data_IF_869282890463
#
_entry.id   IF_869282890463
#
_cell.length_a   1.000
_cell.length_b   1.000
_cell.length_c   1.000
_cell.angle_alpha   90.00
_cell.angle_beta   90.00
_cell.angle_gamma   90.00
#
_symmetry.space_group_name_H-M   'P 1'
#
loop_
_entity.id
_entity.type
_entity.pdbx_description
1 polymer ?
#
# COMPACT_ATOMS: atom_id res chain seq x y z
N UNK A 1 -10.77 29.61 -13.64
CA UNK A 1 -10.18 29.13 -14.76
C UNK A 1 -9.85 27.80 -14.11
N UNK A 2 -9.68 26.35 -14.53
CA UNK A 2 -9.46 25.39 -14.09
C UNK A 2 -7.48 25.34 -14.41
N UNK A 3 -6.64 25.16 -13.85
CA UNK A 3 -4.86 24.93 -13.97
C UNK A 3 -4.61 23.99 -15.22
N UNK A 4 -6.02 22.69 -14.94
CA UNK A 4 -5.47 21.80 -15.87
C UNK A 4 -7.12 21.31 -16.83
N UNK A 5 -6.81 20.75 -18.05
CA UNK A 5 -7.95 20.50 -18.45
C UNK A 5 -8.39 19.32 -18.78
N UNK A 6 -9.49 18.95 -19.13
CA UNK A 6 -10.34 17.90 -19.14
C UNK A 6 -9.56 16.93 -20.15
N UNK A 7 -9.14 15.35 -20.01
CA UNK A 7 -8.49 14.67 -20.88
C UNK A 7 -9.31 13.41 -21.19
N UNK A 8 -8.73 12.75 -22.10
CA UNK A 8 -9.51 11.30 -23.09
C UNK A 8 -9.14 10.19 -21.78
N UNK A 9 -9.51 9.79 -20.76
CA UNK A 9 -9.61 8.43 -19.50
C UNK A 9 -10.57 7.65 -19.68
N UNK A 10 -10.42 6.43 -19.71
CA UNK A 10 -11.47 5.43 -19.18
C UNK A 10 -12.48 5.61 -19.90
N UNK A 11 -12.34 6.09 -21.55
CA UNK A 11 -13.29 6.45 -22.28
C UNK A 11 -14.17 7.49 -22.51
N UNK A 12 -13.96 8.39 -21.51
CA UNK A 12 -14.99 9.60 -21.36
C UNK A 12 -13.88 10.81 -21.68
N UNK A 13 -14.57 11.90 -21.67
CA UNK A 13 -13.20 13.26 -20.93
C UNK A 13 -14.09 13.36 -19.39
N UNK A 14 -12.96 12.91 -18.72
CA UNK A 14 -12.62 13.41 -17.22
C UNK A 14 -11.62 14.85 -16.60
N UNK A 15 -11.78 15.12 -15.53
CA UNK A 15 -11.03 15.78 -15.34
C UNK A 15 -10.11 14.89 -14.97
N UNK A 16 -8.77 15.20 -14.56
CA UNK A 16 -7.36 14.81 -14.68
C UNK A 16 -7.12 14.80 -13.31
N UNK A 17 -8.08 14.48 -12.52
CA UNK A 17 -7.64 14.05 -10.72
C UNK A 17 -8.32 12.83 -10.37
N UNK A 18 -7.44 11.89 -9.63
CA UNK A 18 -7.78 10.97 -9.37
C UNK A 18 -7.48 10.29 -7.67
N UNK A 19 -8.35 10.34 -7.18
CA UNK A 19 -8.28 9.44 -5.99
C UNK A 19 -7.85 8.37 -5.97
N UNK A 20 -6.58 7.78 -5.36
CA UNK A 20 -5.49 6.65 -5.12
C UNK A 20 -6.58 5.61 -4.66
N UNK A 21 -6.11 4.47 -4.34
CA UNK A 21 -6.67 3.32 -3.20
C UNK A 21 -6.02 3.04 -2.32
N UNK A 22 -6.77 3.00 -1.43
CA UNK A 22 -5.25 2.81 0.05
C UNK A 22 -6.41 1.84 0.54
N UNK A 23 -4.84 0.45 0.70
CA UNK A 23 -5.02 -1.00 0.99
C UNK A 23 -5.73 -0.65 2.53
N UNK A 24 -6.58 -2.08 2.76
CA UNK A 24 -7.64 -2.30 3.95
C UNK A 24 -8.61 -0.97 4.58
N UNK A 25 -9.56 -0.79 4.00
CA UNK A 25 -10.55 0.31 4.07
C UNK A 25 -10.18 1.69 4.28
N UNK A 26 -8.94 1.92 3.69
CA UNK A 26 -8.52 3.58 4.06
C UNK A 26 -9.47 4.72 2.62
N UNK A 27 -9.95 3.93 1.95
CA UNK A 27 -10.44 4.28 1.22
C UNK A 27 -11.60 3.29 0.45
N UNK A 28 -12.94 3.93 0.63
CA UNK A 28 -14.21 2.77 0.43
C UNK A 28 -14.86 3.62 -1.30
N UNK A 29 -15.79 2.59 -1.17
CA UNK A 29 -16.92 3.35 -2.20
C UNK A 29 -17.19 4.76 -1.93
N UNK A 30 -17.54 5.04 -0.60
CA UNK A 30 -17.97 6.80 -0.15
C UNK A 30 -17.09 7.57 -0.73
N UNK A 31 -15.78 7.54 -0.29
CA UNK A 31 -14.90 8.39 -1.07
C UNK A 31 -14.51 8.68 -2.08
N UNK A 32 -14.61 7.11 -2.50
CA UNK A 32 -14.42 7.28 -4.58
C UNK A 32 -16.12 7.52 -4.84
N UNK A 33 -17.04 7.36 -4.69
CA UNK A 33 -18.49 7.22 -5.27
C UNK A 33 -18.43 9.15 -5.15
N UNK A 34 -18.14 9.62 -3.74
CA UNK A 34 -18.09 11.42 -4.12
C UNK A 34 -17.46 12.17 -4.86
N UNK A 35 -15.86 11.01 -5.21
CA UNK A 35 -15.11 11.67 -6.04
C UNK A 35 -15.16 11.21 -7.28
N UNK A 36 -15.72 10.34 -7.67
CA UNK A 36 -16.71 10.10 -9.18
C UNK A 36 -17.75 11.29 -9.66
N UNK A 37 -18.21 11.70 -8.93
CA UNK A 37 -19.27 12.74 -8.48
C UNK A 37 -18.93 14.15 -9.00
N UNK A 38 -17.85 14.39 -8.21
CA UNK A 38 -16.55 15.30 -8.50
C UNK A 38 -16.19 15.59 -9.69
N UNK A 39 -16.40 14.30 -10.72
CA UNK A 39 -16.25 14.61 -12.33
C UNK A 39 -14.65 13.81 -12.41
N UNK A 40 -14.14 13.57 -11.40
CA UNK A 40 -12.99 12.77 -11.36
C UNK A 40 -12.48 11.18 -11.98
N UNK A 41 -12.13 10.47 -11.24
CA UNK A 41 -11.83 9.01 -11.06
C UNK A 41 -11.55 8.64 -9.27
N UNK A 42 -12.61 8.48 -8.81
CA UNK A 42 -12.75 7.38 -7.68
C UNK A 42 -12.42 6.30 -7.51
N UNK A 43 -11.25 5.89 -6.61
CA UNK A 43 -10.72 4.40 -7.02
C UNK A 43 -11.04 3.97 -5.55
N UNK A 44 -12.11 3.06 -5.05
CA UNK A 44 -12.17 1.94 -3.96
C UNK A 44 -10.86 1.16 -3.88
N UNK A 45 -10.61 0.80 -2.34
CA UNK A 45 -9.70 0.05 -2.28
C UNK A 45 -10.52 -1.52 -2.33
N UNK A 46 -10.18 -2.44 -3.30
CA UNK A 46 -10.66 -4.24 -2.86
C UNK A 46 -9.56 -5.00 -2.49
N UNK A 47 -8.36 -4.25 -1.53
CA UNK A 47 -7.31 -4.97 -0.80
C UNK A 47 -8.01 -5.08 0.71
N UNK A 48 -8.68 -6.65 0.86
CA UNK A 48 -9.35 -6.30 2.58
C UNK A 48 -10.89 -5.37 2.33
N UNK A 49 -11.11 -5.14 1.80
CA UNK A 49 -12.19 -4.60 2.05
C UNK A 49 -13.27 -4.57 2.67
N UNK A 50 -14.21 -3.45 3.39
CA UNK A 50 -15.19 -3.68 4.58
C UNK A 50 -16.57 -4.56 3.46
N UNK A 51 -17.49 -4.82 4.74
CA UNK A 51 -18.41 -5.18 3.82
C UNK A 51 -19.56 -4.55 5.12
N UNK A 52 -20.47 -4.60 4.90
CA UNK A 52 -21.56 -4.42 5.93
C UNK A 52 -22.70 -4.74 5.98
N UNK A 53 -23.88 -5.03 7.29
CA UNK A 53 -24.77 -5.32 7.54
C UNK A 53 -25.88 -4.79 6.94
N UNK A 54 -27.11 -5.58 7.18
CA UNK A 54 -28.44 -4.77 6.71
C UNK A 54 -29.04 -3.14 7.70
N UNK A 55 -27.76 -3.49 8.58
CA UNK A 55 -27.92 -1.86 9.10
C UNK A 55 -27.16 -1.07 9.30
N UNK A 56 -26.10 -1.13 8.18
CA UNK A 56 -25.01 -0.54 7.20
C UNK A 56 -23.69 -0.57 8.85
N UNK A 57 -23.70 -1.60 9.54
CA UNK A 57 -22.45 -1.91 10.65
C UNK A 57 -22.01 -2.37 9.67
N UNK A 58 -20.57 -2.33 10.11
CA UNK A 58 -19.36 -2.83 9.47
C UNK A 58 -19.18 -4.63 9.97
N UNK A 59 -18.97 -5.26 9.12
CA UNK A 59 -18.82 -7.03 9.39
C UNK A 59 -17.64 -7.19 9.68
N UNK A 60 -17.47 -7.27 11.16
CA UNK A 60 -15.74 -8.05 11.37
C UNK A 60 -15.44 -8.90 10.72
N UNK A 61 -14.24 -8.81 9.98
CA UNK A 61 -13.49 -9.53 9.46
C UNK A 61 -13.15 -10.91 10.45
N UNK A 62 -13.78 -12.33 11.04
CA UNK A 62 -13.03 -12.85 11.61
C UNK A 62 -12.84 -14.43 11.31
N UNK A 63 -11.80 -15.06 11.59
CA UNK A 63 -11.62 -15.90 11.01
C UNK A 63 -11.02 -17.41 11.86
N UNK A 64 -11.89 -18.15 11.70
CA UNK A 64 -12.96 -19.65 12.45
C UNK A 64 -12.00 -20.85 11.53
N UNK A 65 -11.23 -20.58 10.09
CA UNK A 65 -10.15 -21.37 9.90
C UNK A 65 -9.37 -22.22 10.44
N UNK A 66 -9.33 -23.81 11.10
CA UNK A 66 -8.36 -24.05 11.61
C UNK A 66 -7.01 -24.01 11.15
N UNK A 67 -6.69 -24.29 9.61
CA UNK A 67 -5.40 -24.43 8.79
C UNK A 67 -5.53 -22.59 7.96
N UNK A 68 -4.11 -22.29 7.57
CA UNK A 68 -3.80 -21.21 7.43
C UNK A 68 -4.37 -20.96 5.85
N UNK A 69 -4.55 -22.08 5.28
CA UNK A 69 -5.32 -22.03 3.78
C UNK A 69 -7.02 -21.82 4.23
N UNK A 70 -7.30 -22.80 5.39
CA UNK A 70 -9.22 -22.50 5.28
C UNK A 70 -9.49 -20.74 5.31
N UNK A 71 -8.42 -19.96 6.28
CA UNK A 71 -8.32 -18.69 6.87
C UNK A 71 -8.02 -17.82 5.61
N UNK A 72 -7.22 -18.09 4.57
CA UNK A 72 -6.69 -17.63 3.28
C UNK A 72 -7.96 -17.55 2.50
N UNK A 73 -9.12 -18.93 2.34
CA UNK A 73 -9.97 -18.62 1.51
C UNK A 73 -11.47 -17.83 2.05
N UNK A 74 -11.39 -17.96 3.69
CA UNK A 74 -12.24 -16.97 4.59
C UNK A 74 -11.73 -15.19 3.94
N UNK A 75 -10.52 -14.91 4.18
CA UNK A 75 -10.02 -13.97 3.60
C UNK A 75 -9.99 -13.35 1.96
N UNK A 76 -10.21 -14.65 1.31
CA UNK A 76 -10.59 -14.31 -0.45
C UNK A 76 -12.09 -13.75 -0.23
N UNK A 77 -12.94 -14.68 0.66
CA UNK A 77 -14.45 -14.47 0.66
C UNK A 77 -14.78 -13.26 1.12
N UNK A 78 -14.34 -12.70 2.17
CA UNK A 78 -14.28 -11.02 2.73
C UNK A 78 -13.99 -10.30 1.99
N UNK A 79 -12.79 -10.27 0.53
CA UNK A 79 -12.35 -9.00 -0.19
C UNK A 79 -13.05 -9.83 -1.18
N UNK A 80 -13.83 -10.41 -1.59
CA UNK A 80 -14.71 -10.39 -2.65
C UNK A 80 -16.06 -9.47 -2.00
N UNK A 81 -16.45 -10.19 -1.26
CA UNK A 81 -17.53 -9.65 -0.67
C UNK A 81 -17.51 -8.15 -0.51
N UNK A 82 -16.35 -7.35 0.38
CA UNK A 82 -16.04 -6.34 0.36
C UNK A 82 -15.98 -5.42 -0.78
N UNK A 83 -14.97 -5.87 -1.70
CA UNK A 83 -14.84 -5.20 -3.35
C UNK A 83 -16.42 -5.05 -3.63
N UNK A 84 -16.86 -5.88 -3.74
CA UNK A 84 -18.54 -6.22 -4.75
C UNK A 84 -19.43 -4.62 -3.66
N UNK A 85 -19.44 -4.67 -2.54
CA UNK A 85 -19.97 -3.76 -1.95
C UNK A 85 -19.57 -2.26 -1.78
N UNK A 86 -18.71 -2.13 -1.97
CA UNK A 86 -17.66 -1.12 -2.25
C UNK A 86 -17.86 -0.39 -3.81
N UNK A 87 -17.81 -1.46 -4.69
CA UNK A 87 -18.22 -0.73 -5.72
C UNK A 87 -19.80 -0.40 -6.13
N UNK A 88 -20.72 -1.27 -6.02
CA UNK A 88 -22.06 -0.70 -5.66
C UNK A 88 -22.03 0.75 -5.15
N UNK A 89 -21.99 0.65 -3.75
CA UNK A 89 -21.52 2.58 -2.65
C UNK A 89 -21.40 3.78 -3.60
N UNK A 90 -20.36 3.27 -4.36
CA UNK A 90 -19.35 4.22 -5.34
C UNK A 90 -20.60 4.45 -6.18
N UNK A 91 -21.32 3.63 -6.71
CA UNK A 91 -22.25 3.62 -8.34
C UNK A 91 -23.59 4.72 -7.31
N UNK A 92 -23.98 4.09 -6.45
CA UNK A 92 -24.68 4.80 -6.11
C UNK A 92 -25.08 6.25 -5.78
N UNK A 93 -23.75 6.89 -5.52
CA UNK A 93 -23.33 7.59 -5.30
C UNK A 93 -23.22 8.68 -6.32
N UNK A 94 -22.07 8.37 -7.69
CA UNK A 94 -21.79 8.92 -8.55
C UNK A 94 -22.75 8.72 -9.46
N UNK A 95 -23.64 8.33 -9.40
CA UNK A 95 -24.94 8.16 -10.73
C UNK A 95 -24.33 8.11 -11.91
N UNK A 96 -23.05 7.14 -12.07
CA UNK A 96 -22.53 7.24 -13.43
C UNK A 96 -21.62 8.38 -14.03
N UNK A 97 -21.55 9.26 -13.07
CA UNK A 97 -20.61 10.44 -13.30
C UNK A 97 -19.46 9.78 -12.79
N UNK A 98 -18.38 10.58 -13.57
CA UNK A 98 -16.95 10.28 -13.80
C UNK A 98 -16.88 8.58 -13.67
N UNK A 99 -15.31 8.24 -13.09
CA UNK A 99 -14.85 6.99 -13.17
C UNK A 99 -15.04 6.44 -11.53
N UNK A 100 -15.24 5.11 -11.83
CA UNK A 100 -15.21 4.12 -10.51
C UNK A 100 -13.81 3.18 -11.15
N UNK A 101 -13.01 3.30 -10.43
CA UNK A 101 -12.11 2.00 -10.37
C UNK A 101 -11.99 1.37 -9.01
N UNK A 102 -11.83 0.31 -8.91
CA UNK A 102 -10.76 -0.92 -8.07
C UNK A 102 -9.32 -1.03 -7.90
N UNK A 103 -8.72 -0.84 -6.71
CA UNK A 103 -7.15 -1.11 -6.51
C UNK A 103 -7.05 -2.31 -6.13
N UNK A 104 -6.36 -2.80 -6.59
CA UNK A 104 -5.66 -4.24 -6.19
C UNK A 104 -4.21 -4.13 -5.89
N UNK A 105 -4.00 -4.90 -4.94
CA UNK A 105 -1.87 -5.29 -4.88
C UNK A 105 -2.05 -6.77 -5.17
N UNK A 106 -1.25 -6.77 -6.56
CA UNK A 106 -0.67 -7.74 -6.95
C UNK A 106 -0.48 -8.69 -6.07
N UNK A 107 0.47 -8.68 -4.89
CA UNK A 107 1.22 -9.15 -4.04
C UNK A 107 -0.12 -9.78 -2.80
N UNK A 108 -1.08 -8.89 -2.77
CA UNK A 108 -2.02 -10.34 -2.46
C UNK A 108 -2.55 -11.16 -2.73
N UNK A 109 -3.11 -11.51 -1.63
CA UNK A 109 -3.52 -13.40 -1.48
C UNK A 109 -5.23 -13.66 -2.22
N UNK A 110 -4.41 -14.12 -3.34
CA UNK A 110 -5.76 -14.70 -3.58
C UNK A 110 -6.51 -13.16 -4.86
N UNK A 111 -5.18 -12.73 -5.45
CA UNK A 111 -5.78 -11.03 -6.17
C UNK A 111 -6.57 -11.66 -7.59
N UNK A 112 -6.10 -12.45 -8.25
CA UNK A 112 -6.93 -12.69 -9.52
C UNK A 112 -8.40 -13.49 -9.40
N UNK A 113 -8.47 -13.94 -8.20
CA UNK A 113 -9.75 -14.69 -8.03
C UNK A 113 -10.64 -13.24 -7.65
N UNK A 114 -9.99 -12.78 -6.70
CA UNK A 114 -11.08 -11.13 -5.95
C UNK A 114 -11.08 -10.20 -7.40
N UNK A 115 -10.28 -10.32 -7.85
CA UNK A 115 -10.38 -9.09 -9.08
C UNK A 115 -11.46 -9.83 -9.96
N UNK A 116 -11.61 -11.31 -10.33
CA UNK A 116 -12.64 -11.83 -11.17
C UNK A 116 -13.88 -11.72 -10.28
N UNK A 117 -13.90 -12.18 -9.38
CA UNK A 117 -15.19 -12.10 -8.87
C UNK A 117 -15.94 -10.82 -8.61
N UNK A 118 -15.00 -10.43 -8.35
CA UNK A 118 -15.36 -8.50 -8.41
C UNK A 118 -15.95 -7.84 -9.82
N UNK A 119 -15.44 -8.25 -10.47
CA UNK A 119 -15.82 -7.57 -11.76
C UNK A 119 -17.37 -8.80 -12.42
N UNK A 120 -17.24 -10.06 -11.56
CA UNK A 120 -18.53 -10.50 -12.85
C UNK A 120 -19.73 -10.22 -11.87
N UNK A 121 -19.38 -9.71 -10.45
CA UNK A 121 -20.99 -9.24 -9.54
C UNK A 121 -21.45 -7.94 -10.14
N UNK A 122 -20.35 -6.96 -10.44
CA UNK A 122 -20.20 -5.83 -10.59
C UNK A 122 -20.43 -5.09 -11.75
N UNK A 123 -20.71 -6.04 -12.76
CA UNK A 123 -20.89 -5.73 -14.50
C UNK A 123 -21.23 -4.38 -14.55
N UNK A 124 -20.64 -3.69 -15.65
CA UNK A 124 -21.05 -2.03 -15.48
C UNK A 124 -20.67 -1.24 -15.32
N UNK A 125 -20.54 -1.57 -13.62
CA UNK A 125 -20.34 -0.19 -12.33
C UNK A 125 -18.64 0.08 -12.10
N UNK A 126 -17.76 -0.84 -12.59
CA UNK A 126 -16.32 -0.99 -12.13
C UNK A 126 -15.76 -0.79 -13.73
N UNK A 127 -15.42 0.12 -14.10
CA UNK A 127 -14.67 0.69 -15.65
C UNK A 127 -13.07 0.75 -15.09
N UNK A 128 -12.49 1.23 -14.13
CA UNK A 128 -10.92 0.95 -14.31
C UNK A 128 -10.48 -0.56 -13.38
N UNK A 129 -9.80 -1.31 -13.37
CA UNK A 129 -8.77 -1.68 -12.29
C UNK A 129 -7.07 -0.90 -12.43
N UNK A 130 -6.83 -0.89 -11.31
CA UNK A 130 -5.70 -0.09 -11.08
C UNK A 130 -4.54 -1.01 -10.11
N UNK A 131 -3.46 -1.54 -10.72
CA UNK A 131 -2.83 -3.01 -9.86
C UNK A 131 -1.63 -2.24 -9.81
N UNK A 132 -0.95 -2.68 -8.36
CA UNK A 132 0.39 -2.04 -8.67
C UNK A 132 1.18 -3.38 -7.23
N UNK A 133 2.16 -3.34 -6.91
CA UNK A 133 2.80 -4.25 -5.97
C UNK A 133 2.87 -5.51 -6.72
N UNK A 134 4.20 -5.66 -7.06
CA UNK A 134 4.26 -7.23 -7.91
C UNK A 134 4.02 -6.48 -9.53
N UNK A 135 4.39 -7.88 -10.36
CA UNK A 135 4.28 -7.57 -12.20
C UNK A 135 2.96 -8.36 -12.68
N UNK A 136 2.19 -8.27 -12.95
CA UNK A 136 0.71 -8.24 -12.89
C UNK A 136 0.40 -8.59 -14.11
N UNK A 137 0.99 -9.73 -14.64
CA UNK A 137 1.04 -9.94 -16.30
C UNK A 137 -0.22 -10.66 -16.64
N UNK A 138 -1.25 -10.73 -15.77
CA UNK A 138 -2.76 -11.46 -16.30
C UNK A 138 -3.44 -10.36 -16.09
N UNK A 139 -3.04 -8.93 -15.78
CA UNK A 139 -4.14 -8.14 -15.16
C UNK A 139 -5.22 -7.82 -16.82
N UNK A 140 -4.41 -7.63 -17.88
CA UNK A 140 -4.51 -7.17 -18.78
C UNK A 140 -5.89 -8.24 -20.07
N UNK A 141 -5.27 -9.96 -19.20
CA UNK A 141 -5.91 -10.92 -19.57
C UNK A 141 -7.66 -10.74 -18.87
N UNK A 142 -7.35 -10.35 -17.61
CA UNK A 142 -8.79 -10.18 -16.78
C UNK A 142 -9.24 -8.97 -17.59
N UNK A 143 -9.43 -7.41 -17.40
CA UNK A 143 -9.64 -6.90 -18.19
C UNK A 143 -10.39 -7.09 -19.32
N UNK A 144 -9.71 -7.79 -20.54
CA UNK A 144 -9.89 -7.88 -21.52
C UNK A 144 -11.61 -8.62 -21.49
N UNK A 145 -11.28 -9.82 -20.76
CA UNK A 145 -12.50 -10.74 -20.04
C UNK A 145 -13.63 -9.86 -19.72
N UNK A 146 -13.23 -8.83 -19.15
CA UNK A 146 -14.67 -8.08 -18.75
C UNK A 146 -14.82 -7.04 -19.21
N UNK A 147 -13.88 -6.52 -20.17
CA UNK A 147 -14.52 -5.31 -20.77
C UNK A 147 -13.99 -3.95 -20.24
N UNK A 148 -13.08 -4.08 -19.15
CA UNK A 148 -13.12 -2.70 -18.56
C UNK A 148 -11.74 -2.19 -18.64
N UNK A 149 -11.31 -0.94 -18.31
CA UNK A 149 -9.56 -0.21 -18.25
C UNK A 149 -8.83 -1.09 -17.62
N UNK A 150 -7.81 -1.23 -17.58
CA UNK A 150 -6.50 -1.49 -17.15
C UNK A 150 -5.69 -0.24 -16.61
N UNK A 151 -5.01 -0.43 -15.23
CA UNK A 151 -4.13 0.82 -14.97
C UNK A 151 -2.96 0.20 -14.66
N UNK A 152 -2.07 0.06 -15.27
CA UNK A 152 -0.39 -1.03 -14.17
C UNK A 152 -0.08 0.58 -13.39
N UNK A 153 0.09 0.22 -11.85
CA UNK A 153 1.32 1.34 -10.80
C UNK A 153 3.07 0.39 -11.48
N UNK A 154 3.67 1.30 -11.58
CA UNK A 154 5.23 1.32 -12.21
C UNK A 154 5.84 2.42 -11.88
N UNK A 155 7.19 2.19 -10.73
CA UNK A 155 7.97 3.20 -11.07
C UNK A 155 9.04 3.52 -11.91
N UNK A 156 9.01 3.07 -12.96
CA UNK A 156 9.62 3.42 -14.32
C UNK A 156 9.25 2.89 -15.64
N UNK A 157 9.74 3.17 -16.91
CA UNK A 157 9.90 2.79 -18.18
C UNK A 157 10.75 1.68 -18.13
N UNK A 158 11.43 1.53 -17.13
CA UNK A 158 11.63 -0.31 -17.18
C UNK A 158 10.88 -1.61 -17.16
N UNK A 159 10.29 -1.04 -15.50
CA UNK A 159 9.25 -1.44 -15.45
C UNK A 159 7.58 -1.58 -15.86
N UNK A 160 7.36 -0.76 -16.58
CA UNK A 160 6.62 -0.33 -17.87
C UNK A 160 6.47 -1.39 -19.01
N UNK A 161 8.01 -1.21 -19.43
CA UNK A 161 8.22 -2.15 -20.86
C UNK A 161 8.41 -3.61 -20.45
N UNK A 162 8.66 -3.94 -19.31
CA UNK A 162 8.84 -5.43 -19.11
C UNK A 162 7.53 -6.24 -18.98
N UNK A 163 6.19 -5.21 -18.52
CA UNK A 163 4.82 -5.65 -18.39
C UNK A 163 4.41 -5.55 -19.69
N UNK A 164 4.38 -4.48 -20.76
CA UNK A 164 4.39 -4.24 -21.94
C UNK A 164 4.48 -5.54 -22.88
N UNK A 165 5.74 -5.67 -23.26
CA UNK A 165 6.11 -6.63 -24.01
C UNK A 165 6.05 -8.61 -24.08
N UNK A 166 5.63 -8.52 -22.37
CA UNK A 166 5.49 -9.79 -21.97
C UNK A 166 3.75 -9.97 -22.07
N UNK A 167 2.80 -8.97 -21.75
CA UNK A 167 1.54 -9.21 -21.24
C UNK A 167 0.57 -8.24 -21.88
N UNK A 168 0.78 -6.98 -22.11
CA UNK A 168 -0.35 -5.69 -22.29
C UNK A 168 -0.16 -5.45 -23.30
N UNK A 169 0.51 -5.48 -24.62
CA UNK A 169 1.02 -5.37 -26.00
C UNK A 169 -0.76 -6.32 -26.69
N UNK A 170 -0.59 -7.34 -25.74
CA UNK A 170 -2.08 -8.07 -26.47
C UNK A 170 -3.39 -7.27 -26.27
N UNK A 171 -3.87 -6.23 -25.58
CA UNK A 171 -5.11 -5.71 -25.13
C UNK A 171 -4.93 -4.18 -25.03
N UNK A 172 -3.74 -3.42 -25.47
CA UNK A 172 -3.16 -2.49 -25.40
C UNK A 172 -4.47 -1.29 -25.64
N UNK A 173 -5.53 -1.37 -26.80
CA UNK A 173 -6.98 -1.04 -26.53
C UNK A 173 -7.79 -0.47 -25.33
N UNK A 174 -7.58 -1.73 -24.04
CA UNK A 174 -8.14 -1.54 -23.09
C UNK A 174 -7.07 -0.67 -21.62
N UNK A 175 -5.68 -0.07 -22.15
CA UNK A 175 -4.70 0.19 -21.43
C UNK A 175 -5.15 1.46 -21.33
N UNK A 176 -5.92 2.14 -20.10
CA UNK A 176 -6.55 3.28 -19.75
C UNK A 176 -5.58 4.61 -19.10
N UNK A 177 -4.11 4.04 -19.11
CA UNK A 177 -3.35 4.94 -18.36
C UNK A 177 -2.57 4.15 -17.65
N UNK A 178 -1.28 4.59 -17.59
CA UNK A 178 -0.25 4.15 -16.72
C UNK A 178 0.25 4.90 -15.61
N UNK A 179 -0.12 4.28 -14.48
CA UNK A 179 0.17 5.12 -13.01
C UNK A 179 1.98 5.06 -12.66
N UNK A 180 2.47 6.37 -13.09
CA UNK A 180 3.79 6.19 -12.04
C UNK A 180 3.43 6.38 -10.63
N UNK A 181 4.02 5.88 -10.32
CA UNK A 181 4.35 5.91 -8.62
C UNK A 181 5.61 6.12 -8.16
N UNK A 182 5.85 7.35 -8.04
CA UNK A 182 6.85 8.33 -7.09
C UNK A 182 7.84 6.96 -6.40
N UNK A 183 8.98 6.94 -6.59
CA UNK A 183 9.61 5.49 -5.80
C UNK A 183 9.92 6.63 -4.33
N UNK A 184 9.83 7.59 -4.06
CA UNK A 184 10.38 8.23 -2.71
C UNK A 184 9.40 8.86 -2.21
N UNK A 185 8.55 9.55 -3.39
CA UNK A 185 7.32 10.27 -2.63
C UNK A 185 6.20 9.57 -2.27
N UNK A 186 5.95 8.62 -2.95
CA UNK A 186 4.42 8.12 -2.55
C UNK A 186 4.06 7.22 -1.56
N UNK A 187 2.85 7.41 -0.49
CA UNK A 187 2.45 6.52 0.35
C UNK A 187 2.22 4.75 0.31
N UNK A 188 2.65 4.27 1.24
CA UNK A 188 2.05 3.04 1.12
C UNK A 188 3.73 2.29 0.48
N UNK A 189 3.08 0.61 0.07
CA UNK A 189 4.43 0.65 -0.94
C UNK A 189 5.16 1.54 -1.65
N UNK A 190 6.39 1.15 -1.95
CA UNK A 190 7.03 1.89 -2.93
C UNK A 190 7.83 0.93 -3.77
N UNK A 191 8.25 1.60 -5.29
CA UNK A 191 8.92 0.47 -6.35
C UNK A 191 9.82 0.70 -6.18
N UNK A 192 11.08 1.27 -5.00
CA UNK A 192 12.67 1.76 -5.09
C UNK A 192 13.38 0.22 -5.56
N UNK A 193 14.00 0.00 -6.44
CA UNK A 193 15.21 -0.26 -6.95
C UNK A 193 16.41 -0.64 -6.01
N UNK A 194 16.76 -1.63 -6.36
CA UNK A 194 18.16 -1.71 -5.05
C UNK A 194 19.20 -0.98 -5.67
N UNK A 195 19.28 -0.44 -6.75
CA UNK A 195 20.48 0.37 -6.82
C UNK A 195 20.35 1.83 -6.37
N UNK A 196 18.96 2.44 -6.27
CA UNK A 196 18.30 3.67 -5.81
C UNK A 196 18.59 3.59 -4.51
N UNK A 197 19.09 5.19 -3.73
CA UNK A 197 19.31 5.09 -2.17
C UNK A 197 18.15 5.66 -2.30
N UNK A 198 17.62 4.75 -0.97
CA UNK A 198 16.39 5.72 -0.27
C UNK A 198 16.31 6.72 0.71
N UNK A 199 17.39 7.45 0.72
CA UNK A 199 17.63 8.33 1.73
C UNK A 199 17.39 9.97 0.37
N UNK A 200 17.87 9.13 -0.81
CA UNK A 200 17.63 10.56 -1.98
C UNK A 200 16.59 10.01 -2.70
N UNK A 201 15.54 11.44 -2.58
CA UNK A 201 14.66 11.35 -3.63
C UNK A 201 15.07 12.15 -5.43
N UNK A 202 14.64 11.72 -6.07
CA UNK A 202 15.18 12.17 -7.52
C UNK A 202 13.75 13.15 -7.70
N UNK A 203 14.08 13.91 -8.71
CA UNK A 203 13.11 14.59 -9.32
C UNK A 203 11.98 13.75 -10.02
N UNK A 204 11.18 13.79 -10.45
CA UNK A 204 10.06 13.32 -11.07
C UNK A 204 10.07 12.91 -12.61
N UNK A 205 10.32 14.55 -12.96
CA UNK A 205 10.76 15.03 -14.21
C UNK A 205 10.98 14.14 -15.37
N UNK A 206 12.25 13.50 -15.24
CA UNK A 206 13.28 13.16 -16.13
C UNK A 206 12.87 11.91 -16.61
N UNK A 207 12.23 10.92 -15.01
CA UNK A 207 11.65 9.59 -15.42
C UNK A 207 10.34 9.45 -16.02
N UNK A 208 9.07 10.54 -15.70
CA UNK A 208 7.87 10.65 -16.59
C UNK A 208 8.80 10.60 -17.91
N UNK A 209 9.85 11.54 -18.42
CA UNK A 209 10.20 11.97 -20.23
C UNK A 209 10.71 10.41 -20.51
N UNK A 210 11.48 9.69 -19.82
CA UNK A 210 11.80 8.34 -19.53
C UNK A 210 10.93 7.06 -20.13
N UNK A 211 9.27 7.31 -18.95
CA UNK A 211 8.86 6.77 -19.13
C UNK A 211 7.59 6.75 -20.29
N UNK A 212 7.50 8.19 -20.90
CA UNK A 212 7.39 8.74 -22.35
C UNK A 212 7.51 8.23 -23.50
N UNK A 213 8.97 8.59 -23.35
CA UNK A 213 9.70 7.73 -24.18
C UNK A 213 9.42 6.14 -24.61
N UNK A 214 9.80 5.71 -23.80
CA UNK A 214 9.28 4.28 -23.82
C UNK A 214 7.74 3.76 -24.39
N UNK A 215 6.69 4.19 -23.45
CA UNK A 215 5.35 4.28 -24.31
C UNK A 215 5.34 4.86 -25.66
N UNK A 216 6.30 6.02 -26.27
CA UNK A 216 5.75 6.75 -27.74
C UNK A 216 6.26 5.39 -28.61
N UNK A 217 7.47 4.51 -28.19
CA UNK A 217 8.54 3.46 -28.50
C UNK A 217 7.49 2.02 -29.33
N UNK A 218 6.05 2.17 -27.79
CA UNK A 218 4.92 1.10 -28.36
C UNK A 218 3.89 1.68 -28.72
N UNK A 219 3.75 3.14 -29.50
CA UNK A 219 2.72 3.62 -29.81
C UNK A 219 1.73 4.18 -29.13
N UNK A 220 2.00 4.63 -27.78
CA UNK A 220 1.23 5.17 -26.64
C UNK A 220 1.53 6.26 -26.32
N UNK A 221 0.86 7.05 -27.75
CA UNK A 221 1.42 8.58 -27.60
C UNK A 221 0.58 9.43 -26.69
N UNK A 222 -0.34 9.39 -27.03
CA UNK A 222 -2.06 9.60 -26.36
C UNK A 222 -2.05 9.63 -25.22
N UNK A 223 -1.94 7.80 -24.58
CA UNK A 223 -2.06 7.08 -23.56
C UNK A 223 -1.62 8.01 -21.97
N UNK A 224 -2.94 8.39 -20.83
CA UNK A 224 -2.39 9.36 -20.55
C UNK A 224 -1.04 8.51 -19.26
N UNK A 225 -0.26 9.19 -18.78
CA UNK A 225 0.62 8.92 -17.54
C UNK A 225 -0.03 9.30 -16.53
N UNK A 226 -0.34 9.05 -15.11
CA UNK A 226 -1.14 9.35 -13.58
C UNK A 226 0.00 9.28 -12.69
N UNK A 227 0.12 10.73 -12.60
CA UNK A 227 1.26 10.88 -11.52
C UNK A 227 1.02 10.76 -10.38
N UNK A 228 1.50 9.91 -9.84
CA UNK A 228 1.21 9.45 -8.24
C UNK A 228 1.99 9.38 -7.04
N UNK A 229 2.34 10.07 -6.17
CA UNK A 229 3.34 10.49 -5.13
C UNK A 229 3.83 12.24 -4.79
N UNK A 230 4.41 12.70 -4.22
CA UNK A 230 4.60 13.97 -3.97
C UNK A 230 3.91 14.92 -4.35
N UNK A 231 2.87 14.76 -5.40
CA UNK A 231 1.52 15.65 -5.37
C UNK A 231 0.77 16.17 -4.47
N UNK A 232 0.84 17.72 -4.22
CA UNK A 232 -0.14 18.29 -3.19
C UNK A 232 -0.91 19.55 -3.92
N UNK A 233 0.15 20.53 -4.50
CA UNK A 233 -0.90 21.92 -5.63
C UNK A 233 -0.60 21.86 -6.49
N UNK A 234 -1.64 21.48 -7.86
CA UNK A 234 -1.04 21.43 -9.10
C UNK A 234 -0.29 22.83 -9.62
N UNK A 235 -0.07 23.80 -8.71
CA UNK A 235 0.63 25.19 -9.38
C UNK A 235 2.18 24.64 -9.41
N UNK A 236 2.29 23.36 -8.62
CA UNK A 236 3.98 22.51 -8.15
C UNK A 236 4.01 21.69 -9.60
N UNK A 237 3.14 21.61 -10.18
CA UNK A 237 3.09 20.44 -12.02
C UNK A 237 3.02 21.47 -12.97
N UNK A 238 3.15 22.70 -13.18
CA UNK A 238 2.88 23.24 -14.48
C UNK A 238 3.64 23.21 -15.34
N UNK A 239 5.01 22.65 -15.22
CA UNK A 239 6.07 22.37 -16.22
C UNK A 239 5.51 21.25 -16.81
N UNK A 240 4.96 20.11 -16.22
CA UNK A 240 4.39 19.05 -16.67
C UNK A 240 2.53 19.63 -17.32
N UNK A 241 2.28 20.21 -17.09
CA UNK A 241 0.94 20.08 -17.12
C UNK A 241 0.92 21.04 -19.07
N UNK A 242 0.36 20.19 -19.87
CA UNK A 242 0.81 20.45 -21.37
C UNK A 242 2.08 20.39 -21.83
N UNK A 243 2.67 19.72 -21.21
CA UNK A 243 4.02 19.70 -21.97
C UNK A 243 4.16 18.58 -22.96
N UNK A 244 4.88 18.91 -23.92
CA UNK A 244 5.05 17.42 -25.38
C UNK A 244 5.68 16.79 -24.70
N UNK A 245 7.06 16.97 -23.98
CA UNK A 245 7.61 15.65 -23.53
C UNK A 245 7.12 14.46 -22.71
N UNK A 246 6.14 15.21 -21.73
CA UNK A 246 5.55 14.04 -20.79
C UNK A 246 4.18 14.27 -21.46
N UNK A 247 3.22 14.42 -22.52
CA UNK A 247 2.05 14.15 -23.04
C UNK A 247 1.00 14.34 -22.11
N UNK A 248 -0.11 13.40 -22.39
CA UNK A 248 -1.03 13.75 -21.69
C UNK A 248 -1.01 13.33 -20.16
N UNK A 249 -1.38 14.12 -19.13
CA UNK A 249 -1.08 13.72 -17.96
C UNK A 249 -2.08 13.62 -16.49
N UNK A 250 -1.99 13.26 -16.05
CA UNK A 250 -3.24 13.52 -14.65
C UNK A 250 -2.82 13.00 -13.27
N UNK A 251 -3.25 13.10 -12.49
CA UNK A 251 -1.96 13.45 -11.36
C UNK A 251 -3.30 12.72 -10.00
N UNK A 252 -3.03 11.26 -9.37
CA UNK A 252 -3.40 10.29 -8.35
C UNK A 252 -3.18 11.27 -6.76
N UNK A 253 -4.10 11.24 -6.04
CA UNK A 253 -3.81 11.85 -4.59
C UNK A 253 -3.75 10.47 -3.68
N UNK A 254 -3.22 10.54 -3.39
CA UNK A 254 -2.95 9.41 -1.60
C UNK A 254 -3.59 9.73 -0.62
N UNK A 255 -2.58 10.70 -0.32
CA UNK A 255 -2.32 11.88 1.22
C UNK A 255 -3.79 12.46 1.42
N UNK A 256 -3.87 13.36 0.29
CA UNK A 256 -4.85 14.90 0.41
C UNK A 256 -6.36 14.35 1.07
N UNK A 257 -6.90 13.13 0.52
CA UNK A 257 -8.29 12.61 0.28
C UNK A 257 -8.34 11.71 1.88
N UNK A 258 -7.37 11.49 2.41
CA UNK A 258 -7.89 11.10 3.87
C UNK A 258 -8.19 12.07 4.70
N UNK A 259 -7.97 12.97 4.20
CA UNK A 259 -8.77 14.28 4.91
C UNK A 259 -9.99 15.24 4.56
N UNK A 260 -10.48 14.37 4.43
CA UNK A 260 -12.17 14.40 3.72
C UNK A 260 -13.35 14.26 4.96
N UNK A 261 -14.41 14.73 4.72
CA UNK A 261 -15.41 14.33 5.53
C UNK A 261 -15.95 12.48 5.39
N UNK A 262 -15.64 12.58 3.82
CA UNK A 262 -15.84 11.12 3.05
C UNK A 262 -15.06 10.05 3.46
N UNK A 263 -14.22 10.60 4.19
CA UNK A 263 -12.92 9.38 4.28
C UNK A 263 -13.55 8.52 5.27
N UNK A 264 -13.02 7.04 5.04
CA UNK A 264 -13.53 6.44 6.22
C UNK A 264 -12.80 6.18 7.90
N UNK A 265 -11.49 7.02 7.86
CA UNK A 265 -10.46 6.95 8.51
C UNK A 265 -10.88 7.20 9.87
N UNK A 266 -10.61 6.66 10.88
CA UNK A 266 -11.28 7.21 12.50
C UNK A 266 -10.40 8.86 12.92
N UNK A 267 -11.33 9.61 13.09
CA UNK A 267 -10.81 10.87 13.54
C UNK A 267 -9.76 11.31 14.06
N UNK A 268 -9.25 10.77 15.18
CA UNK A 268 -7.93 9.96 15.96
C UNK A 268 -6.89 10.16 14.80
N UNK A 269 -6.90 9.66 13.62
CA UNK A 269 -6.44 9.63 12.70
C UNK A 269 -6.07 11.02 11.57
N UNK A 270 -7.69 11.45 11.71
CA UNK A 270 -7.39 12.61 10.90
C UNK A 270 -6.94 13.48 11.55
N UNK A 271 -7.11 13.72 12.98
CA UNK A 271 -6.48 14.59 14.19
C UNK A 271 -4.84 14.63 14.06
N UNK A 272 -4.21 12.68 13.48
CA UNK A 272 -3.17 12.90 13.74
C UNK A 272 -2.52 13.52 12.50
N UNK A 273 -2.84 13.66 11.46
CA UNK A 273 -2.49 13.63 10.14
C UNK A 273 -2.24 15.48 10.33
N UNK A 274 -3.06 16.30 11.32
CA UNK A 274 -3.18 17.89 11.22
C UNK A 274 -2.07 17.96 11.97
N UNK A 275 -1.13 17.56 12.98
CA UNK A 275 -0.14 17.06 13.43
C UNK A 275 1.19 17.15 13.21
N UNK A 276 1.29 16.41 11.65
CA UNK A 276 2.43 15.92 11.33
C UNK A 276 3.14 17.03 10.89
N UNK A 277 4.75 16.67 11.14
CA UNK A 277 5.70 17.47 10.45
C UNK A 277 6.48 16.96 9.69
N UNK A 278 7.58 18.11 9.12
CA UNK A 278 8.35 17.68 8.10
C UNK A 278 9.21 16.45 8.57
N UNK A 279 9.51 15.42 8.29
CA UNK A 279 10.56 14.15 8.63
C UNK A 279 9.45 13.23 9.44
N UNK A 280 8.12 13.76 9.91
CA UNK A 280 7.24 12.44 10.50
C UNK A 280 6.84 11.22 9.57
N UNK A 281 6.95 11.33 8.20
CA UNK A 281 6.79 10.07 7.10
C UNK A 281 7.84 9.70 6.46
N UNK A 282 8.65 8.38 6.77
CA UNK A 282 9.75 7.99 6.47
C UNK A 282 9.68 6.81 5.50
N UNK A 283 10.74 6.59 4.47
CA UNK A 283 10.54 5.41 3.72
C UNK A 283 11.24 4.60 4.45
N UNK A 284 10.53 3.22 4.83
CA UNK A 284 11.22 2.11 5.44
C UNK A 284 11.37 0.64 5.03
N UNK A 285 12.05 -0.66 5.29
CA UNK A 285 12.30 -1.97 4.37
C UNK A 285 11.31 -2.69 5.57
N UNK A 286 10.60 -2.53 6.32
CA UNK A 286 10.00 -3.41 7.57
C UNK A 286 8.62 -4.06 6.86
N UNK A 287 7.98 -3.83 5.93
CA UNK A 287 7.00 -4.71 4.84
C UNK A 287 7.03 -5.94 4.89
N UNK A 288 6.29 -6.72 5.25
CA UNK A 288 6.16 -8.14 4.89
C UNK A 288 6.31 -8.94 3.26
N UNK A 289 5.98 -7.93 2.72
CA UNK A 289 6.25 -7.78 0.67
C UNK A 289 7.85 -8.11 0.08
N UNK A 290 8.55 -6.98 1.50
CA UNK A 290 10.07 -7.04 1.44
C UNK A 290 10.19 -5.41 0.52
N UNK A 291 8.99 -4.56 0.20
CA UNK A 291 9.22 -3.58 -0.46
C UNK A 291 9.75 -2.56 0.66
N UNK A 292 10.19 -1.73 0.06
CA UNK A 292 10.11 -0.19 0.65
C UNK A 292 8.44 0.15 0.74
N UNK A 293 8.40 0.89 1.70
CA UNK A 293 6.87 1.47 2.59
C UNK A 293 7.29 2.90 3.11
N UNK A 294 6.50 3.99 2.79
CA UNK A 294 6.54 5.29 3.25
C UNK A 294 5.42 5.19 4.72
N UNK A 295 5.35 5.59 5.75
CA UNK A 295 4.60 5.29 6.63
C UNK A 295 5.03 6.79 7.78
N UNK A 296 4.08 7.02 8.32
CA UNK A 296 4.26 7.81 9.56
C UNK A 296 4.65 7.06 10.89
N UNK A 297 5.99 7.49 11.16
CA UNK A 297 6.92 7.60 12.22
C UNK A 297 6.57 7.71 13.70
N UNK A 298 5.46 6.84 13.88
CA UNK A 298 5.08 6.41 15.66
C UNK A 298 5.47 5.61 16.32
N UNK A 299 4.96 5.01 17.82
CA UNK A 299 5.42 3.94 18.36
C UNK A 299 5.87 3.12 17.79
N UNK A 300 5.00 2.35 16.84
CA UNK A 300 4.70 1.05 15.88
C UNK A 300 6.27 1.05 15.53
N UNK A 301 6.56 2.19 14.77
CA UNK A 301 7.80 2.39 13.66
C UNK A 301 9.07 2.27 14.72
N UNK A 302 9.24 2.71 15.67
CA UNK A 302 10.30 3.13 16.58
C UNK A 302 10.07 1.57 16.82
N UNK A 303 9.33 0.72 17.19
CA UNK A 303 9.25 -0.61 17.90
C UNK A 303 9.99 -1.43 16.73
N UNK A 304 9.60 -1.67 15.53
CA UNK A 304 10.06 -2.31 14.56
C UNK A 304 11.46 -1.54 14.28
N UNK A 305 12.26 -0.52 14.81
CA UNK A 305 13.42 -0.37 14.26
C UNK A 305 14.36 -0.66 15.34
N UNK A 306 14.02 -0.42 16.42
CA UNK A 306 14.53 -0.52 18.05
C UNK A 306 14.73 -2.37 17.94
N UNK A 307 14.12 -3.07 17.56
CA UNK A 307 13.57 -4.54 17.33
C UNK A 307 15.31 -5.03 16.11
N UNK A 308 15.08 -4.37 14.94
CA UNK A 308 16.03 -4.86 14.38
C UNK A 308 17.22 -4.28 14.58
N UNK A 309 17.38 -3.21 15.32
CA UNK A 309 18.62 -2.69 16.09
C UNK A 309 19.25 -4.01 16.69
N UNK A 310 18.29 -4.35 17.94
CA UNK A 310 19.17 -5.46 18.84
C UNK A 310 19.22 -6.59 18.36
N UNK A 311 19.79 -6.89 16.85
CA UNK A 311 20.14 -7.62 15.82
C UNK A 311 21.83 -8.11 16.02
N UNK A 312 22.20 -9.38 15.88
CA UNK A 312 23.89 -10.08 15.93
C UNK A 312 23.42 -10.91 14.86
N UNK A 313 24.61 -11.32 14.41
CA UNK A 313 24.92 -12.27 13.17
C UNK A 313 25.29 -13.53 14.06
N UNK A 314 24.64 -14.69 13.35
CA UNK A 314 25.18 -16.19 14.32
C UNK A 314 25.41 -17.23 13.20
N UNK A 315 26.07 -18.09 13.60
CA UNK A 315 26.39 -19.66 12.32
C UNK A 315 25.83 -20.25 13.42
N UNK A 316 25.21 -21.74 13.05
CA UNK A 316 25.11 -23.04 13.57
C UNK A 316 26.78 -23.68 14.00
N UNK A 317 27.79 -23.60 13.32
CA UNK A 317 28.84 -24.19 14.13
C UNK A 317 30.01 -23.01 14.89
N UNK A 318 31.37 -23.77 15.02
CA UNK A 318 32.19 -22.43 15.45
C UNK A 318 32.92 -22.24 13.99
N UNK A 319 32.57 -20.59 13.50
CA UNK A 319 33.44 -20.77 12.61
C UNK A 319 34.02 -18.92 12.17
N UNK A 320 35.45 -18.95 12.10
CA UNK A 320 35.67 -17.50 11.83
C UNK A 320 35.53 -16.98 13.35
N UNK A 321 35.25 -15.69 13.63
CA UNK A 321 35.03 -15.38 14.79
C UNK A 321 34.20 -15.67 15.60
N UNK A 322 32.96 -16.11 14.83
CA UNK A 322 31.77 -16.63 15.70
C UNK A 322 32.18 -18.09 16.87
N UNK A 323 32.66 -17.69 18.16
CA UNK A 323 33.30 -19.11 19.02
C UNK A 323 33.03 -18.80 19.91
N UNK A 324 31.93 -17.81 20.82
CA UNK A 324 31.29 -17.79 21.46
C UNK A 324 29.82 -18.42 21.97
N UNK A 325 29.38 -19.65 22.28
CA UNK A 325 28.18 -20.31 22.09
C UNK A 325 27.80 -19.53 23.00
N UNK A 326 26.34 -19.46 22.00
CA UNK A 326 24.78 -19.18 23.33
C UNK A 326 23.87 -19.75 23.03
N UNK A 327 22.65 -20.26 23.65
CA UNK A 327 22.02 -21.05 23.78
C UNK A 327 20.82 -20.51 23.65
N UNK A 328 19.90 -20.92 22.38
CA UNK A 328 18.67 -20.28 22.07
C UNK A 328 17.18 -20.69 21.81
N UNK A 329 16.44 -20.11 22.41
CA UNK A 329 15.07 -20.80 23.23
C UNK A 329 14.60 -21.68 24.32
N UNK A 330 13.85 -22.17 24.45
CA UNK A 330 13.62 -22.95 25.45
C UNK A 330 15.04 -24.46 25.84
N UNK A 331 15.17 -24.89 24.55
CA UNK A 331 16.08 -26.13 24.37
C UNK A 331 17.48 -25.22 24.32
N UNK A 332 17.69 -24.53 24.51
CA UNK A 332 18.75 -24.04 24.57
C UNK A 332 19.99 -24.31 23.02
N UNK A 333 19.54 -24.22 21.93
CA UNK A 333 19.69 -24.77 20.86
C UNK A 333 21.10 -24.06 20.74
N UNK A 334 22.24 -24.62 20.62
CA UNK A 334 23.55 -23.85 20.30
C UNK A 334 23.49 -23.18 18.99
N UNK A 335 24.53 -21.72 19.02
CA UNK A 335 24.67 -20.60 18.14
C UNK A 335 26.08 -20.10 18.59
N UNK A 336 26.84 -19.61 17.34
CA UNK A 336 27.57 -19.52 17.71
C UNK A 336 27.88 -17.54 17.34
N UNK A 337 28.35 -16.61 18.38
CA UNK A 337 28.39 -15.23 18.18
C UNK A 337 29.70 -14.88 17.97
N UNK A 338 30.07 -13.89 17.54
CA UNK A 338 31.78 -13.19 17.91
C UNK A 338 31.31 -12.46 19.62
N UNK A 339 32.63 -12.32 20.09
CA UNK A 339 32.76 -11.93 21.58
C UNK A 339 31.75 -10.87 21.55
N UNK A 340 32.29 -9.52 20.70
CA UNK A 340 31.26 -7.75 20.88
C UNK A 340 30.02 -8.29 20.56
N UNK A 341 29.75 -9.34 19.85
CA UNK A 341 28.03 -9.64 19.89
C UNK A 341 27.64 -10.25 21.22
N UNK A 342 28.07 -10.89 21.38
CA UNK A 342 28.00 -11.67 22.88
C UNK A 342 27.66 -10.87 24.06
N UNK A 343 28.56 -9.98 24.15
CA UNK A 343 28.78 -8.89 25.35
C UNK A 343 27.20 -8.03 24.80
N UNK A 344 26.95 -7.69 24.12
CA UNK A 344 25.62 -6.88 23.57
C UNK A 344 24.45 -7.26 23.53
N UNK A 345 24.66 -8.68 23.32
CA UNK A 345 22.64 -9.95 23.81
C UNK A 345 23.51 -9.62 25.63
N UNK A 346 24.37 -10.10 26.37
CA UNK A 346 24.18 -9.88 27.71
C UNK A 346 23.73 -8.49 28.50
N UNK A 347 24.16 -7.52 27.46
CA UNK A 347 23.52 -5.95 28.09
C UNK A 347 21.83 -5.48 27.57
N UNK A 348 21.70 -6.16 26.23
CA UNK A 348 20.00 -6.17 26.58
C UNK A 348 19.33 -7.49 27.16
N UNK A 349 19.66 -8.34 27.31
CA UNK A 349 18.99 -9.68 29.03
C UNK A 349 19.03 -8.74 29.97
N UNK A 350 20.07 -7.88 30.28
CA UNK A 350 20.30 -7.04 31.90
C UNK A 350 18.53 -6.06 31.45
N UNK A 351 18.76 -5.63 30.24
CA UNK A 351 17.88 -4.93 30.05
C UNK A 351 16.23 -5.49 29.70
N UNK A 352 15.92 -6.94 30.11
CA UNK A 352 14.83 -7.59 29.61
C UNK A 352 14.63 -8.25 28.31
N UNK A 353 15.52 -7.68 27.40
CA UNK A 353 15.23 -8.34 25.80
C UNK A 353 16.02 -9.71 25.93
N UNK A 354 15.02 -11.00 26.73
CA UNK A 354 15.64 -11.83 26.99
C UNK A 354 15.12 -13.07 26.14
N UNK A 355 14.22 -12.46 25.12
CA UNK A 355 13.92 -13.72 23.97
C UNK A 355 15.00 -13.59 22.66
N UNK A 356 15.54 -14.92 22.33
CA UNK A 356 16.13 -14.87 21.12
C UNK A 356 15.09 -15.08 19.68
N UNK A 357 14.96 -14.42 18.46
CA UNK A 357 14.06 -14.63 17.67
C UNK A 357 15.13 -15.23 16.65
N UNK A 358 14.96 -16.43 16.09
CA UNK A 358 15.69 -16.44 14.41
C UNK A 358 15.39 -15.63 13.58
N UNK A 359 16.16 -15.07 12.13
CA UNK A 359 15.49 -14.62 11.34
C UNK A 359 15.42 -15.23 10.07
N UNK A 360 15.60 -14.77 8.73
CA UNK A 360 15.94 -15.16 7.80
C UNK A 360 17.38 -15.29 7.17
N UNK A 361 17.77 -14.40 7.66
CA UNK A 361 19.22 -14.05 7.36
C UNK A 361 20.10 -14.45 8.36
N UNK A 362 19.77 -15.84 8.98
CA UNK A 362 21.06 -16.46 9.89
C UNK A 362 21.32 -15.83 10.81
N UNK A 363 20.46 -14.56 11.60
CA UNK A 363 20.55 -13.53 12.75
C UNK A 363 19.73 -13.74 13.73
N UNK A 364 19.83 -13.68 15.10
CA UNK A 364 18.79 -12.88 15.88
C UNK A 364 18.79 -12.22 16.08
N UNK A 365 17.29 -11.30 16.60
CA UNK A 365 16.94 -10.46 17.32
C UNK A 365 16.29 -10.95 18.84
N UNK A 366 16.47 -9.72 19.55
CA UNK A 366 16.23 -9.63 21.03
C UNK A 366 15.04 -8.67 21.42
N UNK A 367 14.17 -9.56 21.81
CA UNK A 367 13.10 -9.12 22.44
C UNK A 367 12.42 -9.56 23.72
N UNK A 368 11.68 -8.31 24.40
CA UNK A 368 10.84 -8.86 25.74
C UNK A 368 10.18 -10.15 25.31
N UNK A 369 9.51 -11.00 27.01
CA UNK A 369 9.04 -12.27 26.46
C UNK A 369 7.67 -11.67 26.02
N UNK A 370 7.02 -10.96 26.37
CA UNK A 370 5.68 -10.03 25.81
C UNK A 370 6.00 -9.92 24.33
N UNK A 371 6.57 -8.92 23.72
CA UNK A 371 6.74 -9.28 22.53
C UNK A 371 7.11 -10.53 21.96
N UNK A 372 7.47 -11.15 22.40
CA UNK A 372 7.85 -12.59 21.81
C UNK A 372 6.65 -13.18 21.39
N UNK A 373 5.92 -13.45 22.51
CA UNK A 373 4.41 -14.05 22.52
C UNK A 373 3.65 -13.63 21.23
N UNK A 374 3.83 -11.64 21.32
CA UNK A 374 2.64 -11.40 20.32
C UNK A 374 3.27 -11.68 18.72
N UNK A 375 4.25 -12.08 18.67
CA UNK A 375 4.92 -12.16 17.47
C UNK A 375 4.29 -13.61 16.81
N UNK A 376 4.89 -14.33 17.74
CA UNK A 376 4.46 -15.97 17.61
C UNK A 376 3.04 -16.11 17.25
N UNK A 377 2.29 -15.31 18.35
CA UNK A 377 0.98 -15.68 17.80
C UNK A 377 0.53 -15.15 16.80
N UNK A 378 0.85 -13.34 16.27
CA UNK A 378 0.69 -13.12 14.85
C UNK A 378 1.04 -14.32 13.75
N UNK A 379 1.95 -14.54 14.14
CA UNK A 379 2.28 -15.87 13.39
C UNK A 379 1.62 -17.03 13.04
N UNK A 380 0.97 -16.92 13.59
CA UNK A 380 0.35 -18.80 13.93
C UNK A 380 -1.27 -18.15 13.53
N UNK A 381 -1.49 -16.85 13.94
CA UNK A 381 -3.19 -16.29 13.24
C UNK A 381 -2.84 -16.25 11.85
N UNK A 382 -1.61 -15.87 11.14
CA UNK A 382 -1.74 -15.78 9.68
C UNK A 382 -2.82 -15.91 9.13
N UNK A 383 -3.47 -15.50 7.84
CA UNK A 383 -4.41 -15.74 7.28
C UNK A 383 -4.31 -15.89 5.60
N UNK A 384 -2.86 -15.65 5.54
CA UNK A 384 -2.22 -15.30 4.27
C UNK A 384 -2.83 -14.50 3.33
N UNK A 385 -2.89 -12.98 4.09
CA UNK A 385 -3.36 -11.75 3.56
C UNK A 385 -2.58 -11.65 1.92
N UNK A 386 -1.01 -11.81 1.83
CA UNK A 386 0.00 -11.48 1.09
C UNK A 386 0.04 -13.43 -0.02
N UNK A 387 0.40 -12.83 -1.35
CA UNK A 387 0.71 -14.23 -2.06
C UNK A 387 1.86 -15.25 -1.26
N UNK A 388 2.77 -14.55 -1.01
CA UNK A 388 3.99 -14.33 -0.03
C UNK A 388 4.08 -13.57 1.22
N UNK A 389 4.76 -14.03 2.35
CA UNK A 389 4.76 -13.24 3.32
C UNK A 389 6.16 -13.41 4.27
N UNK A 390 7.40 -12.85 4.11
CA UNK A 390 8.29 -12.61 5.17
C UNK A 390 8.06 -13.04 6.46
N UNK A 391 6.53 -12.70 6.97
CA UNK A 391 6.69 -12.55 8.60
C UNK A 391 5.85 -13.66 8.95
N UNK A 392 5.78 -14.29 8.16
CA UNK A 392 4.60 -15.88 8.42
C UNK A 392 5.21 -17.01 7.74
N UNK A 393 6.25 -16.56 6.82
CA UNK A 393 6.75 -17.65 5.39
C UNK A 393 5.59 -18.64 4.63
N UNK A 394 4.51 -17.58 5.15
CA UNK A 394 3.15 -18.30 4.31
C UNK A 394 3.24 -18.09 2.58
N UNK A 395 2.98 -18.74 1.85
CA UNK A 395 2.81 -18.65 0.49
C UNK A 395 1.53 -19.36 -0.19
N UNK A 396 0.54 -18.36 -1.14
CA UNK A 396 -0.56 -18.58 -1.56
C UNK A 396 0.03 -20.11 -2.75
N UNK A 397 0.89 -20.37 -3.19
CA UNK A 397 0.82 -21.19 -3.98
C UNK A 397 1.12 -22.90 -3.34
N UNK A 398 0.27 -23.98 -4.19
CA UNK A 398 0.65 -25.90 -3.64
C UNK A 398 1.43 -25.46 -4.33
N UNK A 399 1.89 -27.08 -3.35
CA UNK A 399 1.21 -27.86 -2.67
C UNK A 399 1.42 -27.49 -1.13
N UNK A 400 3.15 -26.92 -1.07
CA UNK A 400 3.68 -26.45 0.27
C UNK A 400 2.88 -25.65 0.84
N UNK A 401 2.34 -24.64 0.31
CA UNK A 401 1.95 -23.13 0.95
C UNK A 401 2.92 -22.50 1.88
N UNK A 402 4.04 -22.81 1.68
CA UNK A 402 5.41 -22.28 2.25
C UNK A 402 6.38 -21.29 1.29
N UNK A 403 6.95 -20.59 1.54
CA UNK A 403 7.91 -19.87 0.86
C UNK A 403 9.07 -20.46 0.86
N UNK A 404 9.36 -21.43 1.56
CA UNK A 404 10.78 -21.82 1.47
C UNK A 404 11.93 -21.25 2.60
N UNK A 405 11.27 -20.35 3.18
CA UNK A 405 11.86 -19.27 4.09
C UNK A 405 11.62 -19.41 5.42
N UNK A 406 12.50 -19.08 6.44
CA UNK A 406 11.89 -18.95 7.73
C UNK A 406 11.20 -17.23 7.71
N UNK A 407 9.89 -17.45 8.84
CA UNK A 407 9.62 -16.36 9.51
C UNK A 407 10.37 -15.09 9.36
N UNK A 408 10.45 -14.08 9.34
CA UNK A 408 11.05 -13.01 9.69
C UNK A 408 10.27 -12.09 10.55
N UNK A 409 10.46 -11.90 11.83
CA UNK A 409 10.23 -11.87 13.03
C UNK A 409 10.69 -10.01 13.29
N UNK A 410 11.52 -9.47 12.72
CA UNK A 410 11.68 -7.81 12.26
C UNK A 410 10.65 -7.47 11.52
N UNK A 411 9.75 -7.98 10.79
CA UNK A 411 8.63 -7.85 9.99
C UNK A 411 7.54 -7.92 10.91
N UNK A 412 6.07 -7.86 10.63
CA UNK A 412 4.70 -8.01 11.23
C UNK A 412 3.58 -8.23 10.18
N UNK A 413 2.74 -8.43 11.36
CA UNK A 413 1.42 -8.99 10.40
C UNK A 413 0.82 -7.57 9.90
N UNK A 414 0.92 -7.13 8.61
CA UNK A 414 0.35 -5.79 8.08
C UNK A 414 -1.17 -5.67 7.73
N UNK A 415 -1.84 -6.73 7.40
CA UNK A 415 -3.14 -6.48 7.82
C UNK A 415 -3.72 -6.48 8.97
N UNK A 416 -3.25 -7.41 10.40
CA UNK A 416 -3.86 -7.13 11.38
C UNK A 416 -3.78 -5.89 11.71
N UNK A 417 -2.23 -5.00 11.76
CA UNK A 417 -2.37 -3.77 12.26
C UNK A 417 -3.13 -2.45 11.06
N UNK A 418 -3.19 -2.77 9.58
CA UNK A 418 -4.07 -2.30 9.00
C UNK A 418 -5.23 -2.14 9.07
N UNK A 419 -6.33 -3.00 9.75
CA UNK A 419 -7.17 -3.12 10.12
C UNK A 419 -7.56 -2.91 11.35
N UNK A 420 -6.67 -2.70 12.34
CA UNK A 420 -6.88 -1.64 13.57
C UNK A 420 -6.90 -0.78 13.67
N UNK A 421 -5.74 -0.10 13.05
CA UNK A 421 -6.15 1.13 12.97
C UNK A 421 -7.19 1.73 11.90
N UNK A 422 -7.62 1.37 11.02
CA UNK A 422 -9.02 1.52 10.13
C UNK A 422 -10.08 1.88 10.67
N UNK A 423 -10.16 0.83 12.17
CA UNK A 423 -11.21 0.16 12.58
C UNK A 423 -11.29 0.66 13.91
N UNK A 424 -10.29 1.61 14.67
CA UNK A 424 -10.15 2.21 15.79
C UNK A 424 -10.72 3.49 16.50
N UNK A 425 -11.08 3.11 17.48
CA UNK A 425 -12.52 4.16 18.08
C UNK A 425 -12.17 5.06 17.63
N UNK A 426 -12.99 6.30 17.16
CA UNK A 426 -12.50 8.11 17.07
C UNK A 426 -11.63 8.60 17.74
N UNK A 427 -11.65 8.21 19.27
CA UNK A 427 -10.61 9.06 20.36
C UNK A 427 -9.68 8.18 20.59
N UNK A 428 -9.63 6.77 20.27
CA UNK A 428 -8.31 5.90 20.39
C UNK A 428 -7.11 6.61 19.68
N UNK A 429 -6.24 7.48 20.58
CA UNK A 429 -4.81 7.95 19.99
C UNK A 429 -3.93 6.39 20.18
N UNK A 430 -4.36 5.80 21.15
CA UNK A 430 -3.30 4.69 21.41
C UNK A 430 -3.25 3.44 20.23
N UNK A 431 -4.52 3.37 19.43
CA UNK A 431 -4.22 2.35 17.94
C UNK A 431 -3.71 3.23 16.82
N UNK A 432 -3.64 4.88 16.84
CA UNK A 432 -2.75 5.47 15.92
C UNK A 432 -1.43 5.26 16.60
N UNK A 433 -0.64 5.74 17.20
CA UNK A 433 0.86 5.39 17.56
C UNK A 433 1.44 4.06 17.89
N UNK A 434 0.53 2.91 17.77
CA UNK A 434 0.78 1.34 17.59
C UNK A 434 0.20 0.24 17.00
N UNK A 435 0.31 1.20 15.58
CA UNK A 435 -0.70 0.65 14.26
C UNK A 435 0.46 1.26 13.13
N UNK A 436 0.48 0.57 12.06
CA UNK A 436 1.04 0.99 11.12
C UNK A 436 0.24 1.64 9.94
N UNK A 437 0.76 3.31 10.01
CA UNK A 437 0.15 4.43 9.73
C UNK A 437 0.39 5.04 7.73
N UNK A 438 0.42 4.38 7.23
CA UNK A 438 0.53 4.94 5.97
C UNK A 438 0.12 6.50 5.51
N UNK A 439 1.05 7.16 4.90
CA UNK A 439 0.69 8.22 4.27
C UNK A 439 2.09 8.38 3.20
N UNK A 440 1.32 9.66 2.39
CA UNK A 440 3.05 10.27 1.46
C UNK A 440 3.67 11.18 1.99
N UNK A 441 4.73 11.33 1.67
CA UNK A 441 5.87 12.27 2.53
C UNK A 441 5.59 14.06 2.44
N UNK A 442 4.08 14.24 1.91
CA UNK A 442 3.81 15.62 1.73
C UNK A 442 2.50 15.57 2.77
N UNK A 443 2.45 14.68 3.93
CA UNK A 443 1.31 14.81 4.85
C UNK A 443 1.64 15.76 6.11
N UNK A 444 2.66 15.86 5.74
CA UNK A 444 3.31 16.83 7.06
C UNK A 444 2.79 18.58 6.48
N UNK A 445 2.38 18.74 5.39
CA UNK A 445 1.36 19.59 4.66
C UNK A 445 0.25 19.96 5.23
N UNK A 446 -0.35 19.12 5.82
CA UNK A 446 -1.56 19.00 6.26
C UNK A 446 -1.81 20.11 7.79
N UNK A 447 -0.68 20.23 8.60
CA UNK A 447 -0.51 21.31 9.60
C UNK A 447 -0.46 22.80 8.96
N UNK A 448 0.31 22.91 8.04
CA UNK A 448 0.80 24.01 7.11
C UNK A 448 -0.26 24.60 6.48
N UNK A 449 -0.95 23.74 5.67
CA UNK A 449 -1.58 24.49 4.90
C UNK A 449 -3.19 24.89 5.23
N UNK A 450 -3.21 26.60 4.53
CA UNK A 450 -4.65 27.65 5.01
C UNK A 450 -5.71 26.43 4.91
N UNK A 451 -5.58 25.66 3.81
CA UNK A 451 -7.68 25.24 3.47
C UNK A 451 -7.59 24.05 4.85
N UNK A 452 -6.75 23.58 5.65
CA UNK A 452 -6.99 23.19 6.79
C UNK A 452 -7.46 23.72 7.94
N UNK A 453 -6.66 24.81 8.09
CA UNK A 453 -6.72 26.09 9.34
C UNK A 453 -8.11 25.86 9.97
N UNK A 454 -7.62 26.04 11.48
CA UNK A 454 -8.79 25.69 11.98
C UNK A 454 -9.72 24.80 12.44
N UNK A 455 -9.01 23.10 11.89
CA UNK A 455 -9.58 22.12 11.63
C UNK A 455 -10.56 22.11 10.93
N UNK A 456 -10.70 22.79 9.47
CA UNK A 456 -11.47 22.24 8.42
C UNK A 456 -11.56 21.01 8.25
N UNK A 457 -12.18 19.94 7.93
CA UNK A 457 -12.09 19.45 6.66
C UNK A 457 -13.28 19.34 5.85
N UNK A 458 -12.24 19.23 4.51
CA UNK A 458 -13.66 19.66 3.30
C UNK A 458 -13.94 18.53 3.12
N UNK A 459 -15.47 18.42 2.34
CA UNK A 459 -16.22 17.29 1.47
C UNK A 459 -14.77 17.14 0.26
N UNK A 460 -15.13 15.84 -0.22
CA UNK A 460 -14.26 15.06 -1.21
C UNK A 460 -14.58 16.58 -2.18
N UNK A 461 -16.10 17.18 -2.53
CA UNK A 461 -16.57 18.20 -3.82
C UNK A 461 -15.06 19.41 -3.75
N UNK A 462 -15.11 19.24 -2.28
CA UNK A 462 -14.43 21.34 -2.02
C UNK A 462 -12.84 20.91 -1.85
N UNK A 463 -12.17 20.34 -1.50
CA UNK A 463 -10.97 19.23 -2.30
C UNK A 463 -10.63 19.38 -3.72
N UNK A 464 -11.96 18.87 -4.40
CA UNK A 464 -11.17 18.30 -6.20
C UNK A 464 -11.59 20.21 -6.43
N UNK A 465 -12.45 20.94 -6.08
CA UNK A 465 -12.65 22.44 -6.93
C UNK A 465 -11.50 22.73 -6.21
N UNK A 466 -10.75 22.73 -5.14
CA UNK A 466 -9.57 23.56 -4.68
C UNK A 466 -8.45 23.35 -5.20
N UNK A 467 -8.32 21.53 -5.87
CA UNK A 467 -7.07 21.07 -6.49
C UNK A 467 -7.44 22.04 -8.37
N UNK A 468 -8.04 22.13 -8.43
CA UNK A 468 -8.45 22.64 -10.06
C UNK A 468 -8.51 23.85 -10.00
N UNK A 469 -8.10 24.89 -8.74
CA UNK A 469 -7.69 25.94 -8.63
C UNK A 469 -6.35 26.49 -8.64
N UNK A 470 -5.40 24.88 -8.61
CA UNK A 470 -3.98 24.97 -8.55
C UNK A 470 -3.63 24.72 -7.11
N UNK A 471 -4.75 24.65 -6.20
CA UNK A 471 -4.31 24.79 -4.38
C UNK A 471 -4.21 22.97 -3.97
#
# INVERSE_FOLDING_TARGET
MTVINAIRMGGIDILPVVEGGKGVSASNGVSAGHWALAGGIGTFSAVNADSYDEHGRVIPQIYQGRTRRDRHEELIDYAIAGGVEQAKRAWDISGGKGRIHANILWEMGGAERIITEILDRTKGIVNGITCGAGMPYRLSEIAARFNVYYYPIVSSGRAFSALWKRAYSRVAELLGGVVYEDPWLAGGHNGLSNSEDPERPENPYPRLVALRKVMREFGLHDTPIIMAGGVWALDEWKDYIDNPEIGPIAFQFGTRPLLTQESPIPQSWKDRLLRLKPGDVFLNKFSPTGFYSSAVNNDFMKELRDRSERQVACSAEPVGEHLVEYGVGARKRPVYLTAPDYARVRDWEEHGYTEALRTSDSTLIFVSPDKAREIHEDQVNCMGCLSQCRFSNWSQNAPTYDNGKKADPRSFCIQKTLQSIAHAEPSDEEAIDNNLMFAGHNAHRFASDPFYSNGFIPTVKQLVERILTGK
#
